data_IF_224109331767
#
_entry.id   IF_224109331767
#
_cell.length_a   1.000
_cell.length_b   1.000
_cell.length_c   1.000
_cell.angle_alpha   90.00
_cell.angle_beta   90.00
_cell.angle_gamma   90.00
#
_symmetry.space_group_name_H-M   'P 1'
#
loop_
_entity.id
_entity.type
_entity.pdbx_description
1 polymer ?
#
# COMPACT_ATOMS: atom_id res chain seq x y z
N UNK A 1 14.59 11.00 33.31
CA UNK A 1 13.38 10.39 33.81
C UNK A 1 12.18 9.60 32.76
N UNK A 2 11.62 10.75 32.67
CA UNK A 2 10.36 9.92 32.16
C UNK A 2 10.43 9.94 30.47
N UNK A 3 12.12 10.56 29.94
CA UNK A 3 11.68 10.63 28.61
C UNK A 3 12.81 9.27 28.47
N UNK A 4 12.88 8.29 29.57
CA UNK A 4 12.96 7.10 29.25
C UNK A 4 12.12 6.50 28.51
N UNK A 5 11.05 6.44 29.43
CA UNK A 5 9.82 5.57 29.20
C UNK A 5 9.42 5.62 27.73
N UNK A 6 9.60 7.02 27.25
CA UNK A 6 9.20 6.98 25.99
C UNK A 6 9.61 6.51 24.79
N UNK A 7 11.00 6.27 25.31
CA UNK A 7 12.14 5.66 24.20
C UNK A 7 11.61 4.00 24.31
N UNK A 8 11.17 3.98 25.34
CA UNK A 8 10.46 2.37 25.33
C UNK A 8 9.23 2.29 24.50
N UNK A 9 8.92 2.65 24.96
CA UNK A 9 7.00 2.53 23.76
C UNK A 9 7.19 2.99 22.70
N UNK A 10 8.36 3.84 22.16
CA UNK A 10 8.56 4.17 20.76
C UNK A 10 9.55 2.49 19.99
N UNK A 11 10.14 1.81 20.98
CA UNK A 11 10.74 0.66 21.01
C UNK A 11 9.64 -0.66 20.49
N UNK A 12 8.47 -0.51 21.56
CA UNK A 12 7.27 -1.47 21.40
C UNK A 12 6.71 -1.43 20.19
N UNK A 13 6.80 -0.20 19.31
CA UNK A 13 6.15 0.06 18.60
C UNK A 13 6.71 -0.70 17.32
N UNK A 14 7.79 -1.24 17.27
CA UNK A 14 8.42 -2.17 16.47
C UNK A 14 7.48 -3.64 15.97
N UNK A 15 7.10 -4.05 16.49
CA UNK A 15 6.43 -5.65 16.57
C UNK A 15 4.80 -5.14 15.32
N UNK A 16 4.74 -3.88 16.09
CA UNK A 16 3.43 -2.92 14.72
C UNK A 16 4.02 -3.44 13.20
N UNK A 17 5.07 -2.36 13.55
CA UNK A 17 5.53 -2.18 11.99
C UNK A 17 6.16 -3.97 11.26
N UNK A 18 5.99 -4.64 11.96
CA UNK A 18 5.83 -6.13 11.41
C UNK A 18 4.39 -6.49 10.59
N UNK A 19 3.73 -6.13 11.18
CA UNK A 19 2.43 -6.56 10.33
C UNK A 19 2.07 -5.76 9.74
N UNK A 20 1.20 -6.52 8.10
CA UNK A 20 0.56 -5.72 7.53
C UNK A 20 -0.63 -4.31 8.00
N UNK A 21 -0.18 -3.79 7.79
CA UNK A 21 -1.89 -2.62 8.08
C UNK A 21 -2.52 -3.12 6.97
N UNK A 22 -3.42 -3.29 7.30
CA UNK A 22 -4.91 -3.76 6.75
C UNK A 22 -6.62 -2.93 6.74
N UNK A 23 -7.48 -3.10 6.47
CA UNK A 23 -8.54 -1.63 6.58
C UNK A 23 -9.75 -2.75 5.51
N UNK A 24 -10.98 -1.85 6.15
CA UNK A 24 -11.85 -1.71 4.70
C UNK A 24 -11.01 -1.26 3.61
N UNK A 25 -11.81 -1.94 2.42
CA UNK A 25 -11.05 -1.46 0.84
C UNK A 25 -11.84 0.21 0.74
N UNK A 26 -12.71 0.65 1.01
CA UNK A 26 -13.15 1.59 0.21
C UNK A 26 -12.63 2.45 1.26
N UNK A 27 -12.24 2.28 2.61
CA UNK A 27 -11.48 2.93 3.61
C UNK A 27 -9.82 3.33 2.39
N UNK A 28 -9.39 2.33 2.52
CA UNK A 28 -8.23 2.25 2.25
C UNK A 28 -7.66 3.37 0.79
N UNK A 29 -8.60 3.03 0.08
CA UNK A 29 -8.79 3.55 -1.60
C UNK A 29 -8.96 5.23 -1.35
N UNK A 30 -9.81 5.50 -0.60
CA UNK A 30 -10.21 7.16 0.13
C UNK A 30 -8.89 7.54 0.85
N UNK A 31 -7.95 6.72 1.60
CA UNK A 31 -7.30 7.08 2.40
C UNK A 31 -6.12 7.81 1.06
N UNK A 32 -5.96 6.98 0.50
CA UNK A 32 -4.71 6.62 -0.79
C UNK A 32 -4.90 7.92 -1.57
N UNK A 33 -6.00 8.59 -2.03
CA UNK A 33 -6.50 9.49 -2.56
C UNK A 33 -6.44 10.54 -1.86
N UNK A 34 -6.78 10.71 -0.62
CA UNK A 34 -6.71 11.70 0.29
C UNK A 34 -5.56 12.17 0.64
N UNK A 35 -4.77 11.09 0.68
CA UNK A 35 -3.58 11.77 1.60
C UNK A 35 -2.35 11.76 0.74
N UNK A 36 -2.23 10.83 -0.71
CA UNK A 36 -1.00 10.95 -1.71
C UNK A 36 -1.85 11.30 -2.66
N UNK A 37 -3.26 11.47 -3.19
CA UNK A 37 -3.60 11.68 -4.57
C UNK A 37 -3.40 10.37 -5.25
N UNK A 38 -3.24 9.40 -4.91
CA UNK A 38 -2.91 8.19 -5.44
C UNK A 38 -3.95 7.23 -6.24
N UNK A 39 -4.35 7.14 -7.39
CA UNK A 39 -5.19 6.54 -7.53
C UNK A 39 -5.05 4.71 -8.36
N UNK A 40 -5.96 3.88 -8.42
CA UNK A 40 -6.17 2.43 -8.67
C UNK A 40 -5.17 2.55 -10.20
N UNK A 41 -4.13 2.14 -10.43
CA UNK A 41 -3.17 2.11 -12.06
C UNK A 41 -3.59 0.92 -12.64
N UNK A 42 -3.42 -0.24 -11.45
CA UNK A 42 -3.05 -1.52 -12.46
C UNK A 42 -3.49 -2.75 -11.32
N UNK A 43 -3.85 -4.01 -11.59
CA UNK A 43 -4.50 -4.95 -11.04
C UNK A 43 -3.81 -6.22 -11.02
N UNK A 44 -4.08 -7.35 -10.29
CA UNK A 44 -3.52 -8.62 -10.49
C UNK A 44 -3.94 -9.80 -10.00
N UNK A 45 -4.36 -10.93 -10.71
CA UNK A 45 -4.95 -11.81 -9.47
C UNK A 45 -3.92 -12.50 -8.69
N UNK A 46 -3.86 -13.02 -7.30
CA UNK A 46 -2.84 -13.36 -6.47
C UNK A 46 -2.89 -14.46 -6.28
N UNK A 47 -2.08 -15.86 -6.25
CA UNK A 47 -1.95 -16.48 -5.43
C UNK A 47 -1.48 -16.55 -4.49
N UNK A 48 -1.89 -17.25 -3.77
CA UNK A 48 -2.73 -17.75 -3.42
C UNK A 48 -4.37 -17.23 -3.07
N UNK A 49 -4.73 -15.96 -3.27
CA UNK A 49 -5.71 -15.73 -3.24
C UNK A 49 -5.75 -13.82 -3.25
N UNK A 50 -6.71 -13.25 -3.26
CA UNK A 50 -7.10 -11.76 -3.54
C UNK A 50 -6.61 -11.46 -4.75
N UNK A 51 -6.43 -9.61 -4.99
CA UNK A 51 -6.03 -8.83 -6.26
C UNK A 51 -4.73 -8.14 -5.66
N UNK A 52 -3.92 -7.94 -5.97
CA UNK A 52 -2.30 -6.88 -6.25
C UNK A 52 -3.45 -6.18 -6.80
N UNK A 53 -3.32 -4.60 -6.28
CA UNK A 53 -3.84 -3.59 -6.52
C UNK A 53 -2.73 -2.47 -6.24
N UNK A 54 -2.18 -1.62 -7.71
CA UNK A 54 -1.13 -0.61 -7.67
C UNK A 54 -1.95 0.74 -7.73
N UNK A 55 -1.74 1.44 -6.66
CA UNK A 55 -2.07 3.16 -6.83
C UNK A 55 -1.49 3.54 -6.69
N UNK A 56 -1.43 4.91 -7.66
CA UNK A 56 -0.25 5.51 -7.82
C UNK A 56 -0.85 6.95 -8.44
N UNK A 57 0.41 7.76 -7.89
CA UNK A 57 -0.15 9.45 -8.36
C UNK A 57 -0.42 9.60 -9.82
N UNK A 58 -1.05 10.47 -10.77
CA UNK A 58 -0.84 11.01 -12.60
C UNK A 58 0.78 10.92 -12.58
N UNK A 59 1.41 11.54 -12.35
CA UNK A 59 2.66 11.64 -12.65
C UNK A 59 3.52 10.71 -11.84
N UNK A 60 3.06 9.78 -10.98
CA UNK A 60 4.03 8.39 -11.04
C UNK A 60 5.14 8.64 -10.12
N UNK A 61 4.92 9.96 -9.07
CA UNK A 61 5.78 10.40 -8.34
C UNK A 61 5.83 9.42 -6.83
N UNK A 62 4.33 8.54 -7.02
CA UNK A 62 4.86 7.98 -5.50
C UNK A 62 3.51 6.85 -5.88
N UNK A 63 3.78 5.73 -4.88
CA UNK A 63 2.82 4.38 -5.09
C UNK A 63 2.73 3.59 -4.03
N UNK A 64 1.67 2.75 -4.52
CA UNK A 64 1.08 1.66 -3.12
C UNK A 64 0.64 0.56 -3.74
N UNK A 65 1.41 -0.51 -2.89
CA UNK A 65 1.05 -1.68 -3.62
C UNK A 65 -0.37 -2.49 -2.36
N UNK A 66 -1.70 -2.88 -2.43
CA UNK A 66 -2.25 -3.19 -2.15
C UNK A 66 -2.82 -5.02 -2.29
N UNK A 67 -2.92 -5.44 -1.17
CA UNK A 67 -3.34 -6.80 -1.79
C UNK A 67 -5.18 -6.93 -0.83
N UNK A 68 -5.95 -7.20 -2.13
CA UNK A 68 -7.40 -6.47 -1.76
C UNK A 68 -7.67 -8.08 -1.93
N UNK A 69 -8.76 -8.74 -0.59
CA UNK A 69 -9.09 -9.83 -0.38
C UNK A 69 -10.88 -9.87 -0.64
N UNK A 70 -11.28 -10.55 -0.47
CA UNK A 70 -12.69 -10.70 -1.72
C UNK A 70 -13.44 -10.59 -0.17
N UNK A 71 -13.01 -10.55 1.17
CA UNK A 71 -13.72 -10.36 1.89
C UNK A 71 -14.35 -8.77 2.47
N UNK A 72 -13.27 -7.86 1.56
CA UNK A 72 -13.38 -6.36 1.34
C UNK A 72 -12.36 -5.84 2.59
N UNK A 73 -11.03 -6.88 2.44
CA UNK A 73 -10.28 -5.96 3.37
C UNK A 73 -9.05 -6.07 2.29
N UNK A 74 -8.58 -4.70 2.78
CA UNK A 74 -7.00 -4.12 2.08
C UNK A 74 -5.96 -4.27 2.51
N UNK A 75 -5.10 -5.14 2.10
CA UNK A 75 -3.57 -5.15 3.43
C UNK A 75 -2.80 -4.50 2.30
N UNK A 76 -1.73 -3.50 3.11
CA UNK A 76 -0.73 -2.82 2.67
C UNK A 76 0.32 -4.05 2.42
N UNK A 77 0.91 -3.64 1.13
CA UNK A 77 2.29 -4.71 0.96
C UNK A 77 3.42 -4.05 0.39
N UNK A 78 3.33 -2.29 -0.05
CA UNK A 78 4.40 -2.03 -0.16
C UNK A 78 4.36 -1.07 -1.05
N UNK A 79 5.40 0.12 -0.78
CA UNK A 79 5.53 1.57 -1.56
C UNK A 79 6.34 1.71 -1.85
N UNK A 80 6.47 3.15 -2.96
CA UNK A 80 7.73 3.34 -3.23
C UNK A 80 7.35 4.86 -4.30
N UNK A 81 8.75 5.19 -4.84
CA UNK A 81 8.54 6.07 -5.75
C UNK A 81 8.75 6.05 -7.28
N UNK A 82 8.60 7.15 -8.09
CA UNK A 82 8.75 7.05 -9.38
C UNK A 82 7.75 5.08 -10.02
N UNK A 83 6.77 5.27 -10.00
CA UNK A 83 6.10 4.24 -10.53
C UNK A 83 5.68 4.69 -12.15
N UNK A 84 6.22 3.31 -13.32
CA UNK A 84 6.03 3.88 -14.12
C UNK A 84 5.77 2.90 -15.27
N UNK A 85 5.21 3.25 -15.85
CA UNK A 85 4.28 1.80 -16.73
C UNK A 85 5.29 1.38 -18.03
N UNK A 86 5.44 0.40 -17.94
CA UNK A 86 6.08 0.02 -19.26
C UNK A 86 5.70 -0.35 -20.38
N UNK A 87 5.76 0.19 -21.08
CA UNK A 87 5.19 -0.10 -22.68
C UNK A 87 5.25 -1.02 -23.33
N UNK A 88 5.23 -2.01 -23.88
CA UNK A 88 5.37 -3.14 -24.67
C UNK A 88 5.19 -2.66 -26.29
N UNK A 89 6.38 -3.08 -26.82
CA UNK A 89 5.64 -2.43 -28.23
C UNK A 89 5.67 -3.55 -28.94
N UNK A 90 4.68 -3.25 -29.99
CA UNK A 90 3.70 -3.75 -30.65
C UNK A 90 4.63 -5.27 -31.06
N UNK A 91 4.69 -6.05 -31.09
CA UNK A 91 4.90 -7.28 -31.34
C UNK A 91 5.90 -7.40 -30.11
N UNK A 92 5.76 -7.18 -29.11
CA UNK A 92 6.90 -7.78 -28.31
C UNK A 92 6.27 -8.61 -27.13
#
# INVERSE_FOLDING_TARGET
MRTEVFFALALLASPALAQPSCGPTPEVAAELLRQFQERKVATGEMRPGGTLVIYATRDGSTWTAIREMPDGVSCFLSAGEKWRQVIVGRGA
#
